data_IF_512585596059
#
_entry.id   IF_512585596059
#
_cell.length_a   1.000
_cell.length_b   1.000
_cell.length_c   1.000
_cell.angle_alpha   90.00
_cell.angle_beta   90.00
_cell.angle_gamma   90.00
#
_symmetry.space_group_name_H-M   'P 1'
#
loop_
_entity.id
_entity.type
_entity.pdbx_description
1 polymer ?
#
# COMPACT_ATOMS: atom_id res chain seq x y z
N UNK A 1 4.68 -10.26 27.63
CA UNK A 1 4.60 -9.02 26.61
C UNK A 1 5.58 -7.97 26.85
N UNK A 2 6.84 -8.16 25.25
CA UNK A 2 8.23 -8.01 24.84
C UNK A 2 7.80 -6.46 24.71
N UNK A 3 7.64 -5.48 25.56
CA UNK A 3 7.61 -3.67 24.82
C UNK A 3 9.17 -3.37 24.46
N UNK A 4 9.08 -4.03 23.14
CA UNK A 4 10.39 -3.26 22.07
C UNK A 4 10.09 -1.70 22.17
N UNK A 5 11.09 -1.19 22.89
CA UNK A 5 11.30 -0.25 22.92
C UNK A 5 12.00 0.80 22.05
N UNK A 6 11.29 1.02 21.07
CA UNK A 6 11.07 1.98 19.82
C UNK A 6 11.22 3.24 19.60
N UNK A 7 12.15 3.81 20.68
CA UNK A 7 11.90 5.38 20.77
C UNK A 7 13.12 6.62 19.90
N UNK A 8 13.45 5.59 19.25
CA UNK A 8 13.79 6.13 17.46
C UNK A 8 12.93 6.62 16.60
N UNK A 9 12.73 7.55 16.24
CA UNK A 9 12.10 8.39 14.99
C UNK A 9 12.80 7.66 13.92
N UNK A 10 12.37 6.38 12.91
CA UNK A 10 13.20 6.14 12.45
C UNK A 10 13.05 7.21 10.96
N UNK A 11 13.66 7.77 10.48
CA UNK A 11 13.86 8.97 9.60
C UNK A 11 14.89 8.18 8.88
N UNK A 12 14.49 8.20 7.51
CA UNK A 12 15.46 7.46 6.65
C UNK A 12 15.20 8.02 5.30
N UNK A 13 16.05 8.62 4.72
CA UNK A 13 16.22 9.28 3.26
C UNK A 13 16.92 7.93 2.72
N UNK A 14 16.12 7.81 1.42
CA UNK A 14 16.58 6.50 0.79
C UNK A 14 15.78 6.53 -0.71
N UNK A 15 16.33 7.69 -1.72
CA UNK A 15 16.39 8.07 -3.00
C UNK A 15 15.94 9.91 -2.91
N UNK A 16 16.52 10.70 -1.70
CA UNK A 16 15.53 12.04 -1.65
C UNK A 16 14.49 11.78 -0.94
N UNK A 17 13.84 10.93 -0.75
CA UNK A 17 12.31 11.18 -0.50
C UNK A 17 12.38 10.65 1.29
N UNK A 18 12.27 11.36 2.30
CA UNK A 18 12.19 10.77 3.44
C UNK A 18 10.81 10.72 4.05
N UNK A 19 10.89 9.84 4.80
CA UNK A 19 9.93 9.12 5.34
C UNK A 19 10.01 8.47 6.59
N UNK A 20 9.28 8.53 7.70
CA UNK A 20 8.86 8.47 8.94
C UNK A 20 7.91 7.48 9.18
N UNK A 21 8.51 6.57 10.50
CA UNK A 21 7.24 5.65 11.10
C UNK A 21 7.02 6.17 12.13
N UNK A 22 5.63 5.36 12.52
CA UNK A 22 5.16 5.57 13.90
C UNK A 22 6.02 5.24 15.15
N UNK A 23 6.09 5.76 16.12
CA UNK A 23 6.84 5.03 17.10
C UNK A 23 6.04 4.09 17.81
N UNK A 24 4.94 4.20 17.80
CA UNK A 24 3.65 2.82 17.84
C UNK A 24 3.98 1.60 17.05
N UNK A 25 4.96 1.29 17.07
CA UNK A 25 5.35 -0.12 16.38
C UNK A 25 4.75 -1.71 17.14
N UNK A 26 4.41 -2.26 16.68
CA UNK A 26 4.22 -4.31 16.79
C UNK A 26 4.97 -5.15 16.37
N UNK A 27 5.25 -5.80 16.94
CA UNK A 27 6.15 -7.55 16.46
C UNK A 27 4.82 -8.36 16.50
N UNK A 28 4.43 -8.63 15.55
CA UNK A 28 2.90 -9.68 15.47
C UNK A 28 3.33 -10.64 14.42
N UNK A 29 2.74 -11.52 14.55
CA UNK A 29 2.20 -12.43 13.30
C UNK A 29 1.62 -11.53 12.03
N UNK A 30 2.30 -12.21 10.82
CA UNK A 30 1.67 -10.84 9.44
C UNK A 30 0.33 -12.05 9.38
N UNK A 31 -0.73 -11.51 8.65
CA UNK A 31 -2.06 -11.79 8.16
C UNK A 31 -1.26 -12.92 7.15
N UNK A 32 -2.21 -14.10 7.16
CA UNK A 32 -2.15 -14.55 5.68
C UNK A 32 -1.44 -14.33 4.52
N UNK A 33 -2.90 -13.06 4.23
CA UNK A 33 -3.00 -12.60 3.03
C UNK A 33 -1.59 -11.77 2.64
N UNK A 34 -0.93 -10.82 3.85
CA UNK A 34 -0.04 -10.31 4.01
C UNK A 34 1.18 -11.05 4.00
N UNK A 35 1.66 -12.01 4.43
CA UNK A 35 2.37 -13.32 4.58
C UNK A 35 2.51 -13.78 3.36
N UNK A 36 1.63 -14.30 2.04
CA UNK A 36 1.77 -14.84 0.81
C UNK A 36 1.70 -14.08 0.28
N UNK A 37 1.37 -12.78 0.22
CA UNK A 37 1.60 -11.84 -0.57
C UNK A 37 3.36 -11.02 -0.58
N UNK A 38 3.89 -10.83 0.73
CA UNK A 38 5.23 -10.53 0.38
C UNK A 38 5.74 -11.78 0.23
N UNK A 39 5.75 -12.88 0.32
CA UNK A 39 6.49 -14.35 -0.31
C UNK A 39 6.11 -14.40 -1.67
N UNK A 40 5.22 -14.23 -2.16
CA UNK A 40 5.43 -13.85 -3.81
C UNK A 40 6.12 -13.04 -3.98
N UNK A 41 6.04 -11.63 -3.52
CA UNK A 41 6.88 -10.08 -4.10
C UNK A 41 8.67 -10.56 -3.99
N UNK A 42 8.64 -11.47 -2.58
CA UNK A 42 10.36 -11.30 -2.36
C UNK A 42 10.65 -12.28 -3.50
N UNK A 43 10.10 -13.48 -3.75
CA UNK A 43 10.62 -14.80 -4.49
C UNK A 43 10.57 -14.05 -6.08
N UNK A 44 9.58 -12.79 -6.98
CA UNK A 44 9.81 -12.45 -8.17
C UNK A 44 11.28 -11.24 -7.77
N UNK A 45 11.17 -10.76 -6.76
CA UNK A 45 12.62 -9.43 -6.38
C UNK A 45 13.80 -9.75 -6.32
N UNK A 46 13.82 -11.57 -5.81
CA UNK A 46 15.11 -11.98 -4.98
C UNK A 46 15.16 -12.83 -6.21
N UNK A 47 14.94 -13.25 -7.11
CA UNK A 47 15.02 -14.86 -7.57
C UNK A 47 16.22 -15.92 -7.32
N UNK A 48 17.20 -14.96 -7.05
CA UNK A 48 18.32 -15.67 -6.62
C UNK A 48 18.38 -16.66 -5.36
N UNK A 49 17.16 -16.18 -4.34
CA UNK A 49 17.05 -16.74 -2.98
C UNK A 49 15.98 -17.41 -2.83
N UNK A 50 16.02 -18.78 -2.69
CA UNK A 50 14.85 -19.47 -2.68
C UNK A 50 14.27 -19.51 -1.18
N UNK A 51 13.61 -18.61 -1.03
CA UNK A 51 12.15 -18.15 -0.32
C UNK A 51 11.03 -19.27 -0.13
N UNK A 52 10.62 -19.87 1.25
CA UNK A 52 9.87 -20.73 0.95
C UNK A 52 9.00 -20.56 2.12
N UNK A 53 7.60 -20.77 2.10
CA UNK A 53 6.36 -20.62 3.28
C UNK A 53 6.98 -21.41 4.43
N UNK A 54 6.96 -20.85 6.04
CA UNK A 54 7.04 -21.75 6.97
C UNK A 54 6.11 -22.65 7.64
N UNK A 55 5.47 -22.68 6.36
CA UNK A 55 4.05 -24.01 6.37
C UNK A 55 4.19 -25.04 5.81
N UNK A 56 5.12 -24.98 4.69
CA UNK A 56 5.73 -25.96 3.90
C UNK A 56 7.29 -26.59 4.15
N UNK A 57 6.72 -27.72 3.64
CA UNK A 57 8.50 -28.00 3.72
C UNK A 57 9.61 -27.52 2.59
N UNK A 58 10.90 -27.49 3.49
CA UNK A 58 12.20 -26.90 2.55
C UNK A 58 11.91 -27.31 1.46
N UNK A 59 11.62 -26.87 0.04
CA UNK A 59 11.30 -27.30 -1.00
C UNK A 59 13.40 -27.70 -1.62
N UNK A 60 14.33 -27.30 -0.87
CA UNK A 60 15.74 -27.52 -1.16
C UNK A 60 16.37 -27.45 0.22
N UNK A 61 17.29 -27.95 0.45
CA UNK A 61 18.57 -27.59 1.60
C UNK A 61 18.75 -26.21 1.70
N UNK A 62 18.96 -25.51 0.47
CA UNK A 62 19.51 -24.03 0.52
C UNK A 62 18.18 -22.88 0.55
N UNK A 63 17.11 -23.28 0.52
CA UNK A 63 16.12 -22.59 0.86
C UNK A 63 16.11 -22.08 2.24
N UNK A 64 15.88 -20.75 2.15
CA UNK A 64 15.16 -20.24 3.72
C UNK A 64 13.64 -19.97 3.48
N UNK A 65 13.04 -20.27 4.87
CA UNK A 65 11.75 -19.71 5.44
C UNK A 65 11.63 -18.07 5.71
N UNK A 66 10.57 -17.72 4.90
CA UNK A 66 10.24 -16.43 5.33
C UNK A 66 10.08 -16.44 6.57
N UNK A 67 9.96 -15.57 7.46
CA UNK A 67 9.55 -15.38 8.86
C UNK A 67 8.29 -14.45 8.61
N UNK A 68 7.30 -15.70 9.46
CA UNK A 68 5.87 -15.09 9.35
C UNK A 68 5.47 -14.03 10.26
N UNK A 69 6.54 -12.88 10.74
CA UNK A 69 6.42 -12.02 11.21
C UNK A 69 7.47 -10.79 11.12
N UNK A 70 6.42 -9.52 11.02
CA UNK A 70 6.84 -8.42 11.27
C UNK A 70 6.34 -7.42 12.23
N UNK A 71 7.48 -6.54 12.00
CA UNK A 71 6.92 -5.21 12.43
C UNK A 71 5.93 -4.13 12.10
N UNK A 72 4.65 -3.81 12.43
CA UNK A 72 3.84 -3.57 12.52
C UNK A 72 3.75 -2.17 12.40
N UNK A 73 3.16 -1.14 11.98
CA UNK A 73 3.10 0.37 12.08
C UNK A 73 1.87 0.87 12.07
N UNK A 74 1.25 2.03 13.15
CA UNK A 74 0.27 2.76 12.88
C UNK A 74 0.09 3.83 11.60
N UNK A 75 0.83 4.69 11.45
CA UNK A 75 1.35 5.32 10.39
C UNK A 75 2.46 5.58 9.94
N UNK A 76 2.80 6.10 8.76
CA UNK A 76 4.07 6.30 8.21
C UNK A 76 3.25 7.96 7.52
N UNK A 77 4.67 8.89 7.79
CA UNK A 77 4.73 10.46 7.15
C UNK A 77 5.93 10.48 6.14
N UNK A 78 5.21 10.71 4.90
CA UNK A 78 5.61 10.72 3.55
C UNK A 78 5.33 12.39 2.95
N UNK A 79 6.42 13.00 2.79
CA UNK A 79 6.16 13.95 2.49
C UNK A 79 5.74 15.21 3.48
N UNK A 80 5.51 14.83 4.40
CA UNK A 80 5.10 15.67 6.00
C UNK A 80 3.38 15.48 6.03
N UNK A 81 3.28 14.31 5.19
CA UNK A 81 1.54 13.68 5.21
C UNK A 81 1.39 12.35 6.16
N UNK A 82 0.41 12.27 6.97
CA UNK A 82 0.59 11.21 7.88
C UNK A 82 -0.47 10.39 7.21
N UNK A 83 0.11 9.55 6.72
CA UNK A 83 -1.04 8.39 6.13
C UNK A 83 -0.92 6.98 7.55
N UNK A 84 -2.43 6.59 7.68
CA UNK A 84 -2.85 5.12 8.23
C UNK A 84 -2.87 4.42 8.05
N UNK A 85 -2.78 3.41 8.61
CA UNK A 85 -3.00 1.78 8.30
C UNK A 85 -4.59 1.62 8.69
N UNK A 86 -5.29 1.15 7.77
CA UNK A 86 -6.55 1.18 8.04
C UNK A 86 -6.51 -0.06 9.39
N UNK A 87 -6.16 -1.06 8.92
CA UNK A 87 -6.11 -2.25 9.85
C UNK A 87 -6.03 -1.76 11.50
N UNK A 88 -5.47 -0.39 11.62
CA UNK A 88 -4.79 -0.23 12.85
C UNK A 88 -5.80 1.32 13.14
N UNK A 89 -6.40 1.61 12.64
CA UNK A 89 -7.48 3.39 12.48
C UNK A 89 -8.63 3.01 13.06
N UNK A 90 -9.34 3.61 13.51
CA UNK A 90 -11.11 3.89 13.81
C UNK A 90 -11.80 3.99 12.65
N UNK A 91 -10.86 4.60 11.67
CA UNK A 91 -11.95 5.47 10.43
C UNK A 91 -10.70 5.39 9.15
N UNK A 92 -11.14 5.13 8.19
CA UNK A 92 -10.30 4.58 6.82
C UNK A 92 -9.92 5.54 5.93
N UNK A 93 -10.59 6.73 6.50
CA UNK A 93 -10.12 8.39 5.41
C UNK A 93 -8.84 8.59 5.29
N UNK A 94 -8.00 8.22 6.40
CA UNK A 94 -6.56 8.55 6.26
C UNK A 94 -5.90 7.60 5.62
N UNK A 95 -6.68 6.23 5.33
CA UNK A 95 -5.55 4.94 5.10
C UNK A 95 -5.51 5.34 3.29
N UNK A 96 -6.75 6.63 2.65
CA UNK A 96 -7.01 6.08 0.96
C UNK A 96 -5.55 7.24 0.74
N UNK A 97 -4.67 6.86 -0.40
CA UNK A 97 -3.45 7.03 -1.04
C UNK A 97 -3.70 6.63 -2.52
N UNK A 98 -3.51 7.75 -2.86
CA UNK A 98 -2.39 7.94 -4.92
C UNK A 98 -1.14 7.36 -4.49
N UNK A 99 -0.81 6.86 -5.12
CA UNK A 99 0.34 5.83 -5.66
C UNK A 99 0.63 5.64 -6.83
N UNK A 100 1.91 6.17 -7.22
CA UNK A 100 2.57 5.69 -8.77
C UNK A 100 2.98 4.18 -8.80
N UNK A 101 2.66 3.95 -9.72
CA UNK A 101 2.94 2.02 -9.73
C UNK A 101 5.06 2.20 -10.72
N UNK A 102 5.36 3.54 -11.20
CA UNK A 102 6.27 3.41 -11.78
C UNK A 102 6.99 4.51 -11.54
N UNK A 103 8.06 4.92 -11.72
CA UNK A 103 9.18 5.59 -12.07
C UNK A 103 9.42 6.10 -12.84
N UNK A 104 8.70 5.82 -14.11
CA UNK A 104 8.30 6.41 -15.40
C UNK A 104 7.98 7.36 -15.22
N UNK A 105 7.75 8.27 -16.66
CA UNK A 105 6.90 10.07 -16.51
C UNK A 105 6.16 9.67 -16.90
N UNK A 106 4.95 8.86 -17.35
CA UNK A 106 4.09 8.75 -17.79
C UNK A 106 3.36 6.90 -16.77
N UNK A 107 3.59 7.69 -15.33
CA UNK A 107 3.05 6.41 -14.20
C UNK A 107 1.94 6.47 -13.81
N UNK A 108 0.72 5.49 -14.46
CA UNK A 108 -0.51 5.61 -13.93
C UNK A 108 0.00 5.64 -12.21
N UNK A 109 -1.49 6.43 -12.12
CA UNK A 109 -1.45 6.49 -10.68
C UNK A 109 -2.54 5.79 -10.30
N UNK A 110 -2.26 5.17 -9.59
CA UNK A 110 -3.84 4.02 -8.64
C UNK A 110 -4.61 4.23 -7.63
N UNK A 111 -5.28 4.64 -6.84
CA UNK A 111 -5.76 4.70 -5.94
C UNK A 111 -5.97 3.45 -4.82
N UNK A 112 -5.86 3.61 -3.75
CA UNK A 112 -6.61 2.68 -2.95
C UNK A 112 -6.27 2.98 -1.65
N UNK A 113 -6.81 1.57 -0.60
CA UNK A 113 -6.45 1.87 0.94
C UNK A 113 -5.20 1.27 1.36
N UNK A 114 -4.89 1.66 1.99
CA UNK A 114 -3.12 1.69 2.75
C UNK A 114 -3.78 0.92 3.70
N UNK A 115 -3.86 -0.63 3.79
CA UNK A 115 -4.03 -1.74 4.86
C UNK A 115 -3.12 -1.48 5.86
N UNK A 116 -2.21 -1.99 5.92
CA UNK A 116 -0.92 -2.01 6.62
C UNK A 116 0.57 -1.46 6.24
N UNK A 117 1.10 -1.10 7.26
CA UNK A 117 2.52 -0.41 6.91
C UNK A 117 3.57 -1.80 8.18
N UNK A 118 4.10 -2.30 7.18
CA UNK A 118 5.22 -3.65 8.00
C UNK A 118 6.35 -3.12 7.09
N UNK A 119 7.12 -3.69 8.75
CA UNK A 119 8.66 -3.78 8.35
C UNK A 119 8.69 -5.23 8.36
N UNK A 120 9.99 -5.52 7.32
CA UNK A 120 10.32 -7.25 7.26
C UNK A 120 12.23 -7.01 7.55
N UNK A 121 12.66 -8.13 8.76
CA UNK A 121 13.61 -8.29 8.60
C UNK A 121 13.55 -9.85 8.46
N UNK A 122 14.68 -10.70 6.92
CA UNK A 122 14.29 -11.93 6.65
C UNK A 122 16.32 -12.35 7.61
N UNK A 123 15.95 -13.22 7.79
CA UNK A 123 17.37 -14.14 8.92
C UNK A 123 18.69 -14.18 8.04
N UNK A 124 19.59 -13.92 7.86
CA UNK A 124 20.83 -13.80 7.14
C UNK A 124 20.83 -12.45 6.38
N UNK A 125 20.00 -11.69 6.39
CA UNK A 125 20.17 -10.33 5.59
C UNK A 125 19.81 -9.35 6.98
N UNK A 126 21.18 -8.81 6.29
CA UNK A 126 21.04 -7.25 7.10
C UNK A 126 19.97 -5.84 6.50
N UNK A 127 19.33 -6.33 6.04
CA UNK A 127 18.21 -5.28 5.44
C UNK A 127 17.07 -5.53 6.07
N UNK A 128 16.47 -4.57 6.55
CA UNK A 128 14.92 -4.30 6.78
C UNK A 128 14.58 -3.35 5.33
N UNK A 129 13.34 -4.51 5.24
CA UNK A 129 12.43 -4.14 3.81
C UNK A 129 11.43 -3.51 4.97
N UNK A 130 10.53 -2.11 3.53
CA UNK A 130 9.41 -1.38 4.41
C UNK A 130 7.90 -1.76 3.42
N UNK A 131 7.33 -2.06 3.32
CA UNK A 131 6.15 -1.85 2.28
C UNK A 131 4.63 -1.19 3.38
N UNK A 132 4.46 -0.74 2.01
CA UNK A 132 2.56 -1.03 2.32
C UNK A 132 1.72 -1.58 1.59
N UNK A 133 0.90 -2.35 2.36
CA UNK A 133 0.41 -3.17 1.95
C UNK A 133 -1.37 -2.59 1.63
N UNK A 134 -1.63 -2.61 0.18
CA UNK A 134 -2.16 -2.45 -0.33
C UNK A 134 -4.24 -3.06 -0.20
N UNK A 135 -4.76 -2.37 -0.77
CA UNK A 135 -5.96 -2.74 -1.34
C UNK A 135 -6.68 -1.33 -2.30
N UNK A 136 -6.41 -2.13 -3.54
CA UNK A 136 -6.73 -1.10 -4.75
C UNK A 136 -8.69 -0.76 -4.68
N UNK A 137 -8.66 0.11 -5.44
CA UNK A 137 -9.68 0.25 -5.67
C UNK A 137 -9.85 -0.50 -7.43
N UNK A 138 -11.23 -0.83 -7.54
CA UNK A 138 -11.46 -1.08 -8.84
C UNK A 138 -11.58 -0.29 -9.83
N UNK A 139 -11.71 -0.07 -11.11
CA UNK A 139 -11.66 1.13 -11.96
C UNK A 139 -12.90 0.32 -12.82
N UNK A 140 -14.11 1.49 -13.26
CA UNK A 140 -15.42 1.77 -13.85
C UNK A 140 -14.86 1.63 -14.95
N UNK A 141 -15.65 1.20 -16.14
CA UNK A 141 -16.33 1.53 -17.30
C UNK A 141 -17.27 2.46 -17.55
N UNK A 142 -17.82 3.22 -16.16
CA UNK A 142 -18.72 4.38 -16.08
C UNK A 142 -17.76 5.43 -16.68
N UNK A 143 -18.53 6.21 -18.40
CA UNK A 143 -18.27 7.23 -18.46
C UNK A 143 -18.73 8.06 -17.68
N UNK A 144 -18.10 9.79 -17.28
CA UNK A 144 -18.31 10.79 -16.63
C UNK A 144 -18.83 11.77 -18.00
N UNK A 145 -19.01 11.41 -19.11
CA UNK A 145 -19.22 12.22 -20.11
C UNK A 145 -21.31 12.45 -20.04
N UNK A 146 -21.13 13.86 -19.80
CA UNK A 146 -22.66 14.10 -19.52
C UNK A 146 -23.02 13.76 -18.33
N UNK A 147 -22.30 13.83 -17.22
CA UNK A 147 -22.23 14.05 -16.14
C UNK A 147 -22.06 15.35 -15.87
N UNK A 148 -22.29 15.52 -14.49
CA UNK A 148 -22.20 17.14 -13.75
C UNK A 148 -20.42 16.91 -13.16
N UNK A 149 -19.59 15.66 -13.08
CA UNK A 149 -18.00 15.29 -12.90
C UNK A 149 -17.89 15.58 -14.16
N UNK A 150 -18.14 15.51 -15.41
CA UNK A 150 -16.94 15.78 -16.34
C UNK A 150 -16.83 17.41 -16.39
N UNK A 151 -16.96 18.25 -15.60
CA UNK A 151 -16.77 19.89 -15.51
C UNK A 151 -15.37 19.96 -14.23
N UNK A 152 -15.33 18.65 -13.48
CA UNK A 152 -13.84 18.26 -12.62
C UNK A 152 -13.00 17.58 -13.31
N UNK A 153 -12.97 17.46 -14.67
CA UNK A 153 -11.46 16.77 -15.19
C UNK A 153 -10.42 17.24 -14.64
N UNK A 154 -10.20 18.48 -14.68
CA UNK A 154 -9.14 19.16 -14.36
C UNK A 154 -8.48 18.80 -12.86
N UNK A 155 -9.75 18.47 -12.13
CA UNK A 155 -9.12 17.70 -10.71
C UNK A 155 -8.86 17.09 -10.30
N UNK A 156 -8.35 15.86 -12.05
CA UNK A 156 -7.95 14.86 -11.64
C UNK A 156 -9.35 13.50 -10.97
N UNK A 157 -10.44 13.93 -10.96
CA UNK A 157 -11.31 13.36 -10.85
C UNK A 157 -11.59 11.71 -11.05
N UNK A 158 -11.10 10.61 -10.42
CA UNK A 158 -11.31 9.46 -10.75
C UNK A 158 -12.60 8.65 -10.10
N UNK A 159 -13.32 8.06 -11.05
CA UNK A 159 -14.43 7.02 -10.15
C UNK A 159 -14.42 5.35 -10.37
N UNK A 160 -14.93 4.81 -9.28
CA UNK A 160 -14.25 3.65 -8.63
C UNK A 160 -15.91 2.68 -9.08
N UNK A 161 -15.82 1.11 -8.83
CA UNK A 161 -17.09 0.79 -8.79
C UNK A 161 -16.94 0.33 -7.43
N UNK A 162 -18.20 1.29 -6.69
CA UNK A 162 -18.49 1.01 -5.40
C UNK A 162 -18.14 -0.24 -4.00
N UNK A 163 -17.52 -0.03 -3.18
CA UNK A 163 -17.77 -1.03 -2.35
C UNK A 163 -16.81 -2.17 -3.16
N UNK A 164 -15.94 -2.70 -3.95
CA UNK A 164 -15.73 -3.23 -4.80
C UNK A 164 -13.54 -2.77 -4.90
N UNK A 165 -13.04 -3.78 -4.90
CA UNK A 165 -11.59 -3.76 -5.00
C UNK A 165 -11.24 -5.11 -5.57
N UNK A 166 -9.70 -4.39 -6.04
CA UNK A 166 -9.31 -5.72 -7.41
C UNK A 166 -9.01 -6.65 -6.25
N UNK A 167 -9.14 -7.84 -7.10
CA UNK A 167 -8.51 -9.51 -6.37
C UNK A 167 -7.69 -9.72 -6.92
N UNK A 168 -7.24 -10.90 -6.82
CA UNK A 168 -5.76 -11.48 -7.43
C UNK A 168 -5.62 -11.75 -8.44
N UNK A 169 -6.62 -11.64 -9.07
CA UNK A 169 -6.86 -12.30 -10.82
C UNK A 169 -7.46 -11.00 -11.33
N UNK A 170 -7.49 -9.61 -10.51
CA UNK A 170 -7.61 -8.84 -11.55
C UNK A 170 -6.41 -8.15 -12.07
N UNK A 171 -6.34 -7.74 -13.49
CA UNK A 171 -5.11 -6.69 -13.63
C UNK A 171 -4.93 -5.36 -13.06
N UNK A 172 -3.68 -5.27 -12.40
CA UNK A 172 -3.67 -4.20 -11.36
C UNK A 172 -1.81 -3.85 -10.94
N UNK A 173 -1.64 -2.66 -10.02
CA UNK A 173 -0.69 -2.65 -9.33
C UNK A 173 -0.19 -3.56 -8.47
N UNK A 174 0.74 -4.20 -8.18
CA UNK A 174 1.27 -4.95 -6.72
C UNK A 174 0.66 -4.51 -5.29
N UNK A 175 -0.12 -5.51 -4.75
CA UNK A 175 -0.32 -4.96 -3.42
C UNK A 175 0.53 -4.73 -2.05
N UNK A 176 1.59 -5.04 -2.63
CA UNK A 176 3.01 -4.27 -2.06
C UNK A 176 3.77 -3.63 -2.56
N UNK A 177 4.00 -2.15 -2.05
CA UNK A 177 4.34 -0.88 -2.55
C UNK A 177 5.73 -0.03 -1.58
N UNK A 178 6.49 0.81 -2.12
CA UNK A 178 7.45 1.14 -1.35
C UNK A 178 6.87 2.29 -0.95
N UNK A 179 7.24 2.68 0.42
CA UNK A 179 6.24 3.75 1.18
C UNK A 179 6.70 5.16 0.42
N UNK A 180 7.88 5.09 -0.20
CA UNK A 180 7.84 6.03 -0.64
C UNK A 180 7.04 6.41 -1.96
N UNK A 181 6.09 5.89 -2.73
CA UNK A 181 5.25 6.19 -3.79
C UNK A 181 4.35 6.51 -3.65
N UNK A 182 3.93 6.10 -2.07
CA UNK A 182 2.60 7.18 -2.10
C UNK A 182 2.97 8.95 -2.58
N UNK A 183 1.68 9.30 -3.21
CA UNK A 183 2.16 11.01 -3.73
C UNK A 183 1.36 11.36 -2.89
N UNK A 184 0.08 11.00 -2.42
CA UNK A 184 -0.80 12.14 -1.56
C UNK A 184 -1.94 11.41 -0.93
N UNK A 185 -2.68 11.78 0.15
CA UNK A 185 -3.74 11.72 0.29
C UNK A 185 -5.21 11.67 -1.02
N UNK A 186 -6.30 11.18 -0.36
CA UNK A 186 -7.26 11.09 -1.51
C UNK A 186 -8.90 11.37 -1.07
N UNK A 187 -9.43 12.38 -1.09
CA UNK A 187 -10.65 12.58 -0.92
C UNK A 187 -11.75 11.41 -1.85
N UNK A 188 -12.54 10.47 -1.19
CA UNK A 188 -13.40 9.76 -1.55
C UNK A 188 -14.69 10.45 -1.10
N UNK A 189 -15.76 10.42 -2.02
CA UNK A 189 -17.36 10.42 -2.18
C UNK A 189 -17.76 9.58 -2.73
N UNK A 190 -18.83 9.18 -2.37
CA UNK A 190 -20.33 7.92 -2.54
C UNK A 190 -21.10 8.98 -3.97
N UNK A 191 -21.17 8.38 -5.05
CA UNK A 191 -21.57 9.12 -6.06
C UNK A 191 -22.78 8.34 -6.62
N UNK A 192 -23.83 8.87 -7.06
CA UNK A 192 -24.82 7.90 -8.06
C UNK A 192 -24.81 8.28 -9.49
N UNK A 193 -24.43 7.50 -10.32
CA UNK A 193 -24.22 8.03 -11.92
C UNK A 193 -25.32 6.84 -12.57
N UNK A 194 -26.09 7.30 -12.93
CA UNK A 194 -27.01 6.52 -13.92
C UNK A 194 -27.83 4.78 -13.10
N UNK A 195 -28.59 6.25 -11.95
CA UNK A 195 -28.67 4.94 -11.10
C UNK A 195 -27.60 3.82 -10.17
N UNK A 196 -26.45 3.81 -10.13
CA UNK A 196 -25.40 3.02 -9.84
C UNK A 196 -24.47 3.68 -9.01
N UNK A 197 -23.96 3.39 -8.16
CA UNK A 197 -23.11 4.02 -6.92
C UNK A 197 -21.89 3.66 -7.23
N UNK A 198 -21.13 4.46 -7.22
CA UNK A 198 -19.45 4.53 -7.81
C UNK A 198 -18.78 5.15 -6.27
N UNK A 199 -17.84 5.30 -6.14
CA UNK A 199 -16.50 6.23 -5.62
C UNK A 199 -16.10 7.18 -6.67
N UNK A 200 -16.19 8.30 -6.36
CA UNK A 200 -15.30 9.25 -7.22
C UNK A 200 -14.50 9.83 -5.59
N UNK A 201 -13.33 9.98 -6.87
CA UNK A 201 -12.04 9.96 -5.90
C UNK A 201 -11.26 11.12 -6.16
N UNK A 202 -10.73 12.10 -5.61
CA UNK A 202 -9.80 13.50 -5.71
C UNK A 202 -8.57 13.32 -5.27
N UNK A 203 -7.34 13.47 -5.71
CA UNK A 203 -5.96 13.28 -4.73
C UNK A 203 -6.12 15.28 -4.00
N UNK A 204 -6.32 14.90 -2.96
CA UNK A 204 -6.17 15.99 -1.89
C UNK A 204 -4.84 17.04 -2.14
N UNK A 205 -3.85 17.14 -3.35
CA UNK A 205 -2.99 17.94 -3.79
C UNK A 205 -2.87 18.00 -5.46
N UNK A 206 -3.25 19.02 -5.80
CA UNK A 206 -2.88 19.13 -7.50
C UNK A 206 -1.19 19.70 -7.44
N UNK A 207 -0.35 18.71 -6.80
CA UNK A 207 0.54 19.17 -6.79
C UNK A 207 1.08 18.01 -8.29
N UNK A 208 1.51 19.17 -9.53
CA UNK A 208 1.79 19.06 -10.78
C UNK A 208 2.18 18.13 -11.03
N UNK A 209 0.99 16.62 -11.09
CA UNK A 209 1.32 15.51 -11.73
C UNK A 209 2.43 15.18 -12.68
#
# INVERSE_FOLDING_TARGET
MWLVNTSTRTQRTLGGINFELSTRAERSQLSAELYFCLLRHLQLRLPNVKLHSFVELAPSPDSLVLNPHGILFNHVVVKHFRYLASSRASSPHNSWVAVRSSSAVDAQIWVGELRSIVAIEQPGSSIVHRFGFMRWFRPTSANLDRTVWAQFASLNVQVWDADTYLQSEDDGPDLLINLQDIITHVVRSDVIIRGHKYWATMPSRSSNI
#
